data_IF_705210138078
#
_entry.id   IF_705210138078
#
_cell.length_a   1.000
_cell.length_b   1.000
_cell.length_c   1.000
_cell.angle_alpha   90.00
_cell.angle_beta   90.00
_cell.angle_gamma   90.00
#
_symmetry.space_group_name_H-M   'P 1'
#
loop_
_entity.id
_entity.type
_entity.pdbx_description
1 polymer ?
#
# COMPACT_ATOMS: atom_id res chain seq x y z
N UNK A 1 2.86 8.41 -10.87
CA UNK A 1 2.73 6.83 -10.66
C UNK A 1 1.33 6.23 -10.69
N UNK A 2 0.98 5.16 -10.88
CA UNK A 2 -0.41 4.57 -10.58
C UNK A 2 -0.08 3.14 -10.11
N UNK A 3 -1.36 2.39 -9.53
CA UNK A 3 -0.80 0.99 -8.94
C UNK A 3 0.10 -0.09 -9.73
N UNK A 4 -0.56 0.61 -11.23
CA UNK A 4 -0.22 -0.83 -12.03
C UNK A 4 1.70 -0.40 -12.08
N UNK A 5 1.71 0.72 -12.27
CA UNK A 5 3.23 1.48 -12.09
C UNK A 5 4.44 1.04 -10.74
N UNK A 6 3.32 1.44 -9.62
CA UNK A 6 4.08 0.63 -8.25
C UNK A 6 3.88 -0.71 -8.32
N UNK A 7 3.38 -1.58 -8.43
CA UNK A 7 3.71 -3.03 -8.77
C UNK A 7 4.94 -3.39 -9.99
N UNK A 8 4.67 -3.01 -10.97
CA UNK A 8 5.80 -3.76 -11.40
C UNK A 8 6.97 -3.01 -11.25
N UNK A 9 7.47 -1.65 -10.18
CA UNK A 9 8.19 -1.33 -9.91
C UNK A 9 8.73 -1.96 -8.70
N UNK A 10 7.66 -2.23 -7.82
CA UNK A 10 8.34 -3.30 -6.33
C UNK A 10 8.85 -4.70 -6.76
N UNK A 11 7.92 -5.39 -8.17
CA UNK A 11 8.72 -6.13 -8.75
C UNK A 11 10.18 -6.14 -9.48
N UNK A 12 9.89 -5.29 -9.71
CA UNK A 12 11.28 -5.18 -10.01
C UNK A 12 12.76 -5.16 -9.44
N UNK A 13 12.29 -4.43 -8.26
CA UNK A 13 13.48 -4.00 -7.17
C UNK A 13 13.36 -5.40 -6.49
N UNK A 14 12.72 -6.46 -6.55
CA UNK A 14 12.54 -7.70 -6.09
C UNK A 14 11.87 -7.64 -4.71
N UNK A 15 11.56 -6.63 -4.16
CA UNK A 15 9.84 -6.68 -2.98
C UNK A 15 9.35 -7.89 -3.01
N UNK A 16 9.59 -8.28 -1.27
CA UNK A 16 8.60 -9.23 -1.32
C UNK A 16 6.97 -9.42 -1.05
N UNK A 17 6.33 -9.83 -2.32
CA UNK A 17 4.90 -9.82 -2.07
C UNK A 17 3.98 -10.24 -1.29
N UNK A 18 4.85 -11.00 0.23
CA UNK A 18 4.47 -11.09 1.19
C UNK A 18 4.15 -10.32 2.30
N UNK A 19 5.11 -8.89 1.63
CA UNK A 19 4.86 -8.04 3.28
C UNK A 19 4.39 -6.71 2.36
N UNK A 20 3.75 -6.80 1.00
CA UNK A 20 2.90 -5.54 0.90
C UNK A 20 1.92 -6.00 0.15
N UNK A 21 0.39 -5.18 0.49
CA UNK A 21 -0.66 -5.34 -0.41
C UNK A 21 -0.97 -3.47 -0.67
N UNK A 22 -1.26 -4.31 -2.26
CA UNK A 22 -1.84 -2.64 -3.31
C UNK A 22 -3.08 -2.75 -3.90
N UNK A 23 -3.97 -1.84 -3.68
CA UNK A 23 -5.22 -1.82 -3.72
C UNK A 23 -6.51 -2.17 -3.72
N UNK A 24 -6.20 -3.29 -2.45
CA UNK A 24 -7.05 -4.20 -1.44
C UNK A 24 -6.39 -4.86 -0.56
N UNK A 25 -7.19 -4.96 0.95
CA UNK A 25 -6.50 -5.32 1.84
C UNK A 25 -6.56 -6.84 1.67
N UNK A 26 -4.97 -7.17 1.99
CA UNK A 26 -4.37 -8.85 1.44
C UNK A 26 -4.79 -9.58 2.75
N UNK A 27 -4.49 -10.84 2.64
CA UNK A 27 -4.67 -11.55 3.76
C UNK A 27 -3.62 -11.67 4.75
N UNK A 28 -2.63 -10.70 4.50
CA UNK A 28 -1.19 -10.63 4.94
C UNK A 28 -1.60 -9.83 6.71
N UNK A 29 -1.10 -10.95 7.84
CA UNK A 29 -1.15 -10.05 9.29
C UNK A 29 -0.11 -9.10 9.04
N UNK A 30 1.01 -8.96 8.49
CA UNK A 30 2.29 -8.23 8.69
C UNK A 30 2.52 -7.87 7.68
N UNK A 31 2.41 -6.43 7.09
CA UNK A 31 2.24 -5.80 5.63
C UNK A 31 2.42 -4.07 5.96
N UNK A 32 2.61 -3.55 4.96
CA UNK A 32 2.95 -2.59 4.29
C UNK A 32 1.80 -2.07 3.36
N UNK A 33 0.54 -1.06 3.54
CA UNK A 33 -0.48 -2.16 2.79
C UNK A 33 -0.86 0.14 2.20
N UNK A 34 -1.37 0.08 1.13
CA UNK A 34 -1.87 0.86 -0.03
C UNK A 34 -3.25 0.44 -0.24
N UNK A 35 -4.44 1.38 -0.07
CA UNK A 35 -5.37 1.21 -0.37
C UNK A 35 -6.59 2.33 -0.18
N UNK A 36 -7.77 1.96 -0.97
CA UNK A 36 -8.49 3.26 -0.69
C UNK A 36 -9.82 3.15 -0.29
N UNK A 37 -10.18 3.83 0.82
CA UNK A 37 -11.39 3.81 1.61
C UNK A 37 -12.71 4.16 0.69
N UNK A 38 -12.49 4.79 0.01
CA UNK A 38 -13.64 4.85 -0.93
C UNK A 38 -14.01 6.70 -0.80
N UNK A 39 -13.00 7.64 -0.24
CA UNK A 39 -12.69 8.72 -0.19
C UNK A 39 -11.37 9.10 -0.55
N UNK A 40 -10.23 8.26 0.05
CA UNK A 40 -8.72 8.76 -0.16
C UNK A 40 -8.06 7.27 -0.38
N UNK A 41 -6.62 7.81 -0.42
CA UNK A 41 -5.70 6.86 -0.50
C UNK A 41 -4.93 6.83 1.05
N UNK A 42 -4.69 5.80 1.51
CA UNK A 42 -4.26 5.97 2.56
C UNK A 42 -3.04 4.46 2.67
N UNK A 43 -2.15 4.99 3.16
CA UNK A 43 -0.91 3.88 3.28
C UNK A 43 -0.42 3.84 5.12
N UNK A 44 -0.45 2.51 4.79
CA UNK A 44 -0.49 2.12 6.92
C UNK A 44 0.19 0.69 6.63
N UNK A 45 0.68 0.37 7.79
CA UNK A 45 0.88 -1.38 8.17
C UNK A 45 -0.03 -2.01 9.25
N UNK A 46 -0.44 -3.05 9.02
CA UNK A 46 -0.78 -4.19 9.27
C UNK A 46 0.37 -5.03 10.49
N UNK A 47 -0.32 -4.93 11.58
CA UNK A 47 0.47 -5.64 12.68
C UNK A 47 -0.29 -6.79 13.38
N UNK A 48 0.28 -7.84 13.23
CA UNK A 48 -0.19 -9.79 13.75
C UNK A 48 -2.03 -9.42 13.26
N UNK A 49 -2.26 -9.15 12.22
CA UNK A 49 -3.93 -8.96 11.50
C UNK A 49 -4.44 -7.51 11.65
N UNK A 50 -3.77 -6.96 12.63
CA UNK A 50 -4.45 -5.16 13.36
C UNK A 50 -4.26 -4.33 12.28
N UNK A 51 -4.85 -3.43 11.97
CA UNK A 51 -4.33 -2.27 10.58
C UNK A 51 -4.27 -1.35 11.34
N UNK A 52 -2.60 -0.47 11.90
CA UNK A 52 -2.77 0.74 12.18
C UNK A 52 -3.13 1.86 11.57
N UNK A 53 -3.26 2.88 12.52
CA UNK A 53 -3.77 4.37 11.92
C UNK A 53 -2.79 4.53 10.59
N UNK A 54 -3.35 5.18 9.55
CA UNK A 54 -2.53 5.08 8.20
C UNK A 54 -0.68 6.57 8.77
N UNK A 55 -0.14 6.22 8.49
CA UNK A 55 0.91 7.25 8.35
C UNK A 55 0.49 8.56 7.20
N UNK A 56 0.21 8.24 6.18
CA UNK A 56 0.15 9.22 5.22
C UNK A 56 -1.53 8.83 4.28
N UNK A 57 -2.26 9.86 4.42
CA UNK A 57 -3.16 9.54 3.45
C UNK A 57 -3.11 11.26 2.32
N UNK A 58 -4.32 10.86 1.46
CA UNK A 58 -4.20 11.81 -0.24
C UNK A 58 -5.29 11.51 -0.66
N UNK A 59 -5.77 12.23 -1.41
CA UNK A 59 -7.49 12.05 -2.60
C UNK A 59 -6.83 10.94 -3.58
N UNK A 60 -5.10 12.01 -3.84
CA UNK A 60 -4.60 11.46 -5.26
C UNK A 60 -3.80 10.19 -5.25
N UNK A 61 -4.30 9.24 -6.03
CA UNK A 61 -3.66 7.96 -6.27
C UNK A 61 -2.03 8.02 -6.63
N UNK A 62 -1.60 8.96 -7.55
CA UNK A 62 -0.25 9.53 -7.47
C UNK A 62 0.57 9.81 -6.60
N UNK A 63 0.24 10.40 -6.06
CA UNK A 63 1.07 11.04 -4.27
C UNK A 63 0.90 9.32 -3.23
N UNK A 64 -0.03 9.09 -3.32
CA UNK A 64 0.25 7.70 -2.14
C UNK A 64 1.04 6.75 -2.99
N UNK A 65 0.87 6.59 -4.19
CA UNK A 65 1.87 5.47 -4.76
C UNK A 65 3.75 6.13 -4.55
N UNK A 66 3.59 7.54 -4.68
CA UNK A 66 4.68 8.04 -4.55
C UNK A 66 5.44 7.90 -3.47
N UNK A 67 4.63 7.88 -2.37
CA UNK A 67 5.00 8.11 -0.53
C UNK A 67 4.88 6.74 -0.58
N UNK A 68 4.74 5.31 -1.10
CA UNK A 68 4.59 4.05 -0.58
C UNK A 68 5.93 3.74 -0.94
N UNK A 69 6.35 3.83 -1.99
CA UNK A 69 7.75 3.50 -2.61
C UNK A 69 8.60 3.85 -2.32
#
# INVERSE_FOLDING_TARGET
>A
MNIQELRQKLYEEGCNASMYAIGQRGSASDAYCLTHNGNEWQVYCTERGVDQSPFYTSESEADACQYFF
#
